data_IF_761930936401
#
_entry.id   IF_761930936401
#
_cell.length_a   1.000
_cell.length_b   1.000
_cell.length_c   1.000
_cell.angle_alpha   90.00
_cell.angle_beta   90.00
_cell.angle_gamma   90.00
#
_symmetry.space_group_name_H-M   'P 1'
#
loop_
_entity.id
_entity.type
_entity.pdbx_description
1 polymer ?
#
# COMPACT_ATOMS: atom_id res chain seq x y z
N UNK A 1 -10.07 -8.32 -18.12
CA UNK A 1 -8.91 -8.07 -19.23
C UNK A 1 -9.27 -6.51 -18.74
N UNK A 2 -10.08 -5.53 -18.37
CA UNK A 2 -10.27 -3.83 -18.23
C UNK A 2 -9.39 -3.70 -16.85
N UNK A 3 -9.15 -4.39 -15.82
CA UNK A 3 -8.45 -3.70 -14.63
C UNK A 3 -6.76 -3.77 -14.57
N UNK A 4 -7.09 -5.21 -15.32
CA UNK A 4 -5.19 -5.76 -15.91
C UNK A 4 -4.36 -4.12 -16.81
N UNK A 5 -5.54 -3.90 -17.56
CA UNK A 5 -4.79 -2.49 -18.33
C UNK A 5 -4.80 -1.65 -17.11
N UNK A 6 -5.37 -1.05 -16.49
CA UNK A 6 -5.64 -0.05 -15.74
C UNK A 6 -4.57 -0.41 -15.11
N UNK A 7 -3.54 -1.25 -14.29
CA UNK A 7 -2.99 -1.44 -13.36
C UNK A 7 -1.41 -1.05 -14.18
N UNK A 8 -1.32 -1.70 -15.19
CA UNK A 8 -0.26 -1.69 -16.31
C UNK A 8 -0.20 -0.08 -16.69
N UNK A 9 -1.32 0.37 -17.06
CA UNK A 9 -1.23 1.96 -17.46
C UNK A 9 -0.77 2.57 -15.85
N UNK A 10 -0.95 2.50 -14.47
CA UNK A 10 -1.28 3.06 -12.97
C UNK A 10 0.68 3.05 -13.08
N UNK A 11 0.90 1.77 -13.43
CA UNK A 11 2.55 1.61 -13.27
C UNK A 11 2.88 2.52 -14.23
N UNK A 12 3.12 2.27 -15.57
CA UNK A 12 3.68 2.97 -16.50
C UNK A 12 4.01 4.25 -16.52
N UNK A 13 2.57 4.97 -15.89
CA UNK A 13 3.02 6.31 -15.45
C UNK A 13 3.87 6.45 -14.29
N UNK A 14 3.41 5.85 -13.16
CA UNK A 14 4.53 5.75 -12.24
C UNK A 14 5.99 6.02 -12.27
N UNK A 15 6.30 5.74 -13.41
CA UNK A 15 7.40 5.04 -13.55
C UNK A 15 8.20 5.88 -14.63
N UNK A 16 7.60 6.94 -15.47
CA UNK A 16 8.04 7.79 -16.77
C UNK A 16 7.32 9.41 -16.32
N UNK A 17 6.17 9.02 -15.91
CA UNK A 17 5.39 10.20 -15.94
C UNK A 17 4.80 10.52 -14.86
N UNK A 18 5.33 10.49 -13.51
CA UNK A 18 4.06 10.53 -12.29
C UNK A 18 3.82 11.98 -12.10
N UNK A 19 2.51 12.20 -11.09
CA UNK A 19 2.14 13.45 -11.16
C UNK A 19 3.46 14.39 -10.61
N UNK A 20 4.17 14.47 -9.68
CA UNK A 20 4.94 14.58 -9.07
C UNK A 20 6.36 14.10 -9.30
N UNK A 21 6.83 14.84 -9.85
CA UNK A 21 8.43 14.22 -10.50
C UNK A 21 9.49 13.76 -9.32
N UNK A 22 9.29 14.41 -7.95
CA UNK A 22 10.23 13.52 -6.66
C UNK A 22 9.67 12.39 -6.78
N UNK A 23 8.71 11.63 -6.88
CA UNK A 23 7.88 10.49 -6.77
C UNK A 23 8.54 9.47 -7.82
N UNK A 24 9.51 9.91 -8.78
CA UNK A 24 10.19 8.95 -9.31
C UNK A 24 11.45 8.38 -8.61
N UNK A 25 12.14 8.76 -7.61
CA UNK A 25 12.87 8.70 -6.71
C UNK A 25 12.75 7.36 -6.00
N UNK A 26 11.65 7.24 -5.45
CA UNK A 26 10.79 5.82 -4.64
C UNK A 26 10.55 4.87 -5.57
N UNK A 27 9.88 5.29 -6.56
CA UNK A 27 8.82 4.76 -7.57
C UNK A 27 10.13 3.44 -8.56
N UNK A 28 11.54 4.16 -8.88
CA UNK A 28 12.61 3.93 -9.55
C UNK A 28 13.71 2.62 -7.71
N UNK A 29 13.47 3.11 -7.05
CA UNK A 29 13.43 2.28 -5.56
C UNK A 29 13.21 0.72 -5.95
N UNK A 30 11.98 1.20 -6.01
CA UNK A 30 10.84 -0.04 -5.72
C UNK A 30 11.04 -1.18 -7.24
N UNK A 31 11.02 -0.33 -8.61
CA UNK A 31 11.23 -1.06 -9.79
C UNK A 31 12.15 -1.62 -9.84
N UNK A 32 13.86 -1.27 -9.20
CA UNK A 32 15.16 -1.87 -9.12
C UNK A 32 14.98 -2.87 -8.28
N UNK A 33 14.27 -3.04 -7.17
CA UNK A 33 13.77 -4.93 -6.71
C UNK A 33 13.08 -5.24 -7.60
N UNK A 34 12.19 -5.51 -8.22
CA UNK A 34 11.72 -6.04 -8.97
C UNK A 34 12.30 -6.90 -10.44
N UNK A 35 13.11 -5.83 -10.41
CA UNK A 35 14.69 -5.95 -11.24
C UNK A 35 15.35 -7.35 -10.30
N UNK A 36 15.83 -6.52 -9.77
CA UNK A 36 16.68 -6.86 -8.74
C UNK A 36 16.32 -8.73 -8.63
N UNK A 37 15.18 -8.85 -7.79
CA UNK A 37 14.62 -9.87 -7.33
C UNK A 37 14.63 -11.29 -8.06
N UNK A 38 14.75 -11.08 -9.85
CA UNK A 38 14.91 -11.33 -10.71
C UNK A 38 16.05 -11.77 -11.25
N UNK A 39 16.85 -10.96 -11.30
CA UNK A 39 18.29 -10.93 -11.64
C UNK A 39 19.07 -11.87 -10.65
N UNK A 40 19.08 -11.88 -9.34
CA UNK A 40 19.35 -12.61 -8.09
C UNK A 40 19.47 -14.40 -8.49
N UNK A 41 18.79 -14.95 -9.00
CA UNK A 41 18.35 -16.15 -9.04
C UNK A 41 19.50 -16.42 -10.35
N UNK A 42 19.26 -15.76 -11.54
CA UNK A 42 20.13 -15.98 -12.73
C UNK A 42 21.32 -15.43 -12.50
N UNK A 43 21.89 -14.74 -11.38
CA UNK A 43 23.31 -14.52 -11.03
C UNK A 43 23.80 -15.46 -10.23
N UNK A 44 22.94 -16.14 -9.23
CA UNK A 44 23.54 -17.31 -8.58
C UNK A 44 23.84 -18.60 -9.21
N UNK A 45 22.61 -19.02 -10.30
CA UNK A 45 23.05 -20.03 -11.22
C UNK A 45 24.38 -19.83 -12.22
N UNK A 46 24.61 -18.76 -12.70
CA UNK A 46 25.83 -18.05 -13.18
C UNK A 46 27.22 -18.32 -12.52
N UNK A 47 26.97 -18.55 -11.34
CA UNK A 47 28.56 -18.58 -10.62
C UNK A 47 28.71 -17.26 -10.09
N UNK A 48 28.00 -16.70 -9.99
CA UNK A 48 28.08 -15.20 -9.00
C UNK A 48 28.59 -15.21 -7.67
N UNK A 49 29.49 -14.70 -7.09
CA UNK A 49 30.37 -14.95 -6.10
C UNK A 49 29.80 -14.35 -4.75
N UNK A 50 29.87 -15.43 -3.42
CA UNK A 50 28.93 -15.03 -2.35
C UNK A 50 28.67 -13.38 -1.61
N UNK A 51 30.19 -12.74 -2.06
CA UNK A 51 29.77 -11.57 -1.82
C UNK A 51 28.98 -10.88 -2.74
N UNK A 52 29.19 -11.26 -3.84
CA UNK A 52 27.87 -10.32 -5.20
C UNK A 52 26.60 -10.53 -4.72
N UNK A 53 26.49 -11.56 -4.47
CA UNK A 53 24.82 -12.02 -4.16
C UNK A 53 24.55 -11.10 -2.67
N UNK A 54 25.48 -11.26 -1.55
CA UNK A 54 24.94 -10.39 -0.42
C UNK A 54 24.96 -9.22 -0.62
N UNK A 55 25.94 -8.24 -1.57
CA UNK A 55 25.62 -7.18 -1.70
C UNK A 55 24.42 -6.79 -2.24
N UNK A 56 23.93 -7.28 -3.33
CA UNK A 56 22.69 -7.18 -4.46
C UNK A 56 21.68 -7.49 -3.13
N UNK A 57 21.74 -8.62 -2.46
CA UNK A 57 20.21 -8.82 -1.69
C UNK A 57 20.21 -7.84 -0.56
N UNK A 58 21.70 -7.79 -0.11
CA UNK A 58 21.72 -6.56 1.20
C UNK A 58 20.86 -4.80 0.30
N UNK A 59 21.57 -4.90 -0.47
CA UNK A 59 21.36 -3.87 -1.14
C UNK A 59 19.71 -3.71 -1.64
N UNK A 60 19.44 -4.19 -2.24
CA UNK A 60 17.65 -4.75 -2.40
C UNK A 60 17.14 -4.18 -1.20
N UNK A 61 17.37 -4.82 -0.23
CA UNK A 61 16.56 -4.97 1.26
C UNK A 61 16.93 -3.67 1.54
N UNK A 62 17.86 -2.75 1.33
CA UNK A 62 18.08 -1.30 2.11
C UNK A 62 17.14 -0.57 1.10
N UNK A 63 17.16 -0.77 -0.37
CA UNK A 63 16.50 0.15 -0.92
C UNK A 63 14.59 0.24 -0.43
N UNK A 64 14.14 -0.99 -0.41
CA UNK A 64 12.83 -1.56 0.12
C UNK A 64 12.73 -0.47 1.63
N UNK A 65 13.93 -0.09 2.56
CA UNK A 65 13.77 0.68 3.80
C UNK A 65 13.69 2.41 2.71
N UNK A 66 14.38 2.40 2.23
CA UNK A 66 14.62 3.94 1.42
C UNK A 66 13.94 4.55 0.86
N UNK A 67 12.62 3.79 0.22
CA UNK A 67 11.84 3.93 -1.07
C UNK A 67 10.71 4.77 -0.22
N UNK A 68 10.06 4.07 1.04
CA UNK A 68 8.89 4.57 2.06
C UNK A 68 9.35 6.21 2.31
N UNK A 69 10.72 5.64 3.07
CA UNK A 69 11.48 7.16 3.44
C UNK A 69 11.66 8.22 2.12
N UNK A 70 11.96 7.75 1.19
CA UNK A 70 12.19 8.95 -0.25
C UNK A 70 10.65 9.24 -0.54
N UNK A 71 9.77 8.69 -0.18
CA UNK A 71 8.25 8.90 -0.21
C UNK A 71 7.87 10.41 0.60
N UNK A 72 7.83 9.55 1.83
CA UNK A 72 7.97 10.97 2.82
C UNK A 72 8.66 12.21 2.64
N UNK A 73 9.87 11.99 2.63
CA UNK A 73 10.82 12.97 2.98
C UNK A 73 11.26 13.98 1.87
N UNK A 74 11.09 13.26 0.68
CA UNK A 74 12.20 13.62 -0.51
C UNK A 74 10.81 14.02 -1.28
N UNK A 75 9.85 12.86 -2.05
CA UNK A 75 8.44 13.32 -2.20
C UNK A 75 7.40 14.41 -1.64
N UNK A 76 7.39 13.91 -0.79
CA UNK A 76 6.71 14.82 0.41
C UNK A 76 4.88 14.33 0.38
N UNK A 77 4.72 12.80 -0.55
CA UNK A 77 3.67 12.57 -0.53
C UNK A 77 3.98 11.11 -0.94
N UNK A 78 2.88 10.03 -0.41
CA UNK A 78 2.55 8.72 -1.26
C UNK A 78 1.53 8.96 -2.10
N UNK A 79 2.16 8.22 -3.16
CA UNK A 79 0.86 8.25 -4.40
C UNK A 79 0.58 7.00 -4.39
N UNK A 80 -1.05 7.13 -5.19
CA UNK A 80 -1.38 5.74 -5.30
C UNK A 80 -0.77 4.93 -6.61
N UNK A 81 -0.16 5.93 -7.29
CA UNK A 81 0.59 4.81 -8.44
C UNK A 81 1.51 4.04 -7.93
N UNK A 82 2.61 4.76 -6.86
CA UNK A 82 3.49 4.73 -6.68
C UNK A 82 3.65 3.56 -5.23
N UNK A 83 2.66 3.42 -4.62
CA UNK A 83 1.42 2.53 -3.66
C UNK A 83 1.44 1.17 -4.30
N UNK A 84 1.10 1.46 -5.46
CA UNK A 84 0.43 0.17 -6.92
C UNK A 84 1.78 -0.66 -6.81
N UNK A 85 2.69 0.15 -7.61
CA UNK A 85 4.18 0.02 -8.09
C UNK A 85 4.86 -0.85 -7.08
N UNK A 86 4.56 -0.57 -6.25
CA UNK A 86 5.73 -0.58 -4.93
C UNK A 86 5.60 -2.24 -4.34
N UNK A 87 3.92 -2.48 -4.10
CA UNK A 87 3.34 -3.85 -3.98
C UNK A 87 3.46 -4.70 -4.79
N UNK A 88 3.09 -4.32 -5.96
CA UNK A 88 3.54 -5.16 -6.98
C UNK A 88 5.29 -5.49 -7.25
N UNK A 89 6.19 -4.66 -6.72
CA UNK A 89 7.46 -5.02 -6.88
C UNK A 89 7.98 -6.03 -6.20
N UNK A 90 7.30 -5.55 -5.07
CA UNK A 90 7.29 -6.01 -3.81
C UNK A 90 7.07 -7.81 -4.00
N UNK A 91 6.11 -8.37 -4.47
CA UNK A 91 5.73 -9.89 -4.68
C UNK A 91 6.59 -10.25 -5.60
N UNK A 92 7.26 -9.32 -7.29
CA UNK A 92 8.05 -9.81 -7.97
C UNK A 92 9.06 -10.10 -7.57
N UNK A 93 9.83 -9.37 -6.36
CA UNK A 93 10.69 -9.59 -5.63
C UNK A 93 11.03 -11.03 -5.07
N UNK A 94 10.09 -11.13 -3.74
CA UNK A 94 9.73 -12.14 -3.26
C UNK A 94 9.67 -13.57 -3.94
N UNK A 95 8.56 -13.26 -4.71
CA UNK A 95 8.36 -14.76 -5.63
C UNK A 95 9.35 -15.03 -6.43
N UNK A 96 10.20 -14.27 -7.21
CA UNK A 96 11.12 -14.72 -8.17
C UNK A 96 12.41 -15.27 -7.16
N UNK A 97 12.71 -14.78 -6.19
CA UNK A 97 13.56 -15.29 -5.24
C UNK A 97 13.18 -17.24 -4.47
N UNK A 98 12.00 -16.73 -4.05
CA UNK A 98 11.55 -17.88 -4.34
C UNK A 98 11.32 -19.06 -5.37
N UNK A 99 10.65 -18.83 -6.36
CA UNK A 99 11.02 -19.55 -7.51
C UNK A 99 12.18 -20.03 -7.67
N UNK A 100 13.50 -19.10 -7.59
CA UNK A 100 14.63 -19.54 -7.75
C UNK A 100 15.61 -20.88 -7.21
N UNK A 101 15.25 -20.30 -6.21
CA UNK A 101 15.69 -21.41 -4.55
C UNK A 101 14.79 -22.61 -4.82
N UNK A 102 13.58 -22.88 -5.07
CA UNK A 102 13.18 -23.92 -5.51
C UNK A 102 13.84 -25.33 -5.62
N UNK A 103 14.87 -25.17 -7.02
CA UNK A 103 15.62 -26.08 -7.61
C UNK A 103 17.10 -26.30 -6.54
N UNK A 104 17.33 -25.56 -5.92
CA UNK A 104 18.05 -25.71 -4.67
C UNK A 104 17.65 -26.79 -3.24
N UNK A 105 16.58 -26.33 -2.47
CA UNK A 105 15.48 -26.36 -1.58
C UNK A 105 13.91 -26.05 -2.25
N UNK A 106 13.25 -27.64 -1.99
CA UNK A 106 12.00 -27.45 -2.59
C UNK A 106 11.11 -27.00 -1.44
N UNK A 107 11.21 -27.04 -0.13
CA UNK A 107 10.31 -26.69 0.76
C UNK A 107 10.47 -25.43 0.98
N UNK A 108 10.80 -24.42 0.09
CA UNK A 108 10.55 -23.16 -0.29
C UNK A 108 9.06 -23.14 -1.33
N UNK A 109 8.36 -24.24 -2.19
CA UNK A 109 7.47 -24.15 -2.64
C UNK A 109 6.20 -24.02 -1.89
N UNK A 110 6.61 -24.23 -0.41
CA UNK A 110 4.68 -23.74 0.60
C UNK A 110 5.37 -22.44 0.80
N UNK A 111 6.05 -21.63 1.05
CA UNK A 111 5.80 -20.35 1.07
C UNK A 111 5.59 -19.93 0.13
N UNK A 112 6.22 -20.45 -1.56
CA UNK A 112 5.29 -19.56 -2.19
C UNK A 112 4.26 -19.52 -2.61
N UNK A 113 3.95 -20.66 -2.04
CA UNK A 113 2.36 -20.96 -2.30
C UNK A 113 1.71 -20.08 -1.36
N UNK A 114 1.83 -20.03 0.05
CA UNK A 114 1.40 -18.99 0.87
C UNK A 114 1.37 -17.52 0.14
N UNK A 115 2.66 -17.02 -0.10
CA UNK A 115 3.03 -15.46 -0.26
C UNK A 115 1.50 -15.57 -1.59
N UNK A 116 2.01 -16.15 -2.58
CA UNK A 116 0.64 -16.16 -3.74
C UNK A 116 -0.50 -16.02 -2.99
N UNK A 117 -0.99 -16.50 -2.37
CA UNK A 117 -1.90 -16.52 -1.38
C UNK A 117 -2.61 -15.50 -0.88
N UNK A 118 -1.84 -15.13 -0.18
CA UNK A 118 -1.44 -13.82 0.61
C UNK A 118 -2.00 -12.56 -0.77
N UNK A 119 -1.16 -12.52 -1.87
CA UNK A 119 -1.01 -11.59 -3.09
C UNK A 119 -2.65 -11.70 -3.43
N UNK A 120 -2.73 -13.02 -3.71
CA UNK A 120 -4.63 -13.14 -4.04
C UNK A 120 -5.66 -12.29 -3.12
N UNK A 121 -5.14 -12.31 -1.86
CA UNK A 121 -6.59 -12.16 -1.39
C UNK A 121 -5.98 -10.48 -1.31
N UNK A 122 -4.61 -9.79 -1.32
CA UNK A 122 -4.71 -8.56 -1.38
C UNK A 122 -5.14 -8.08 -2.46
N UNK A 123 -4.77 -8.48 -3.45
CA UNK A 123 -5.14 -8.02 -4.83
C UNK A 123 -7.15 -7.98 -4.98
N UNK A 124 -7.93 -9.14 -4.42
CA UNK A 124 -9.09 -8.89 -4.28
C UNK A 124 -9.60 -7.96 -3.47
N UNK A 125 -8.75 -7.54 -2.23
CA UNK A 125 -9.40 -6.44 -1.72
C UNK A 125 -9.36 -5.49 -2.56
N UNK A 126 -8.21 -4.98 -2.80
CA UNK A 126 -7.69 -3.81 -3.66
C UNK A 126 -8.75 -3.27 -4.73
N UNK A 127 -9.27 -4.44 -5.92
CA UNK A 127 -10.55 -4.45 -6.70
C UNK A 127 -11.30 -4.16 -6.24
N UNK A 128 -12.09 -3.96 -4.44
CA UNK A 128 -13.45 -3.90 -3.69
C UNK A 128 -13.19 -2.33 -3.11
N UNK A 129 -12.00 -1.98 -3.79
CA UNK A 129 -11.52 -0.48 -3.67
C UNK A 129 -11.08 0.00 -2.35
N UNK A 130 -10.33 -1.03 -1.69
CA UNK A 130 -9.84 -1.08 -0.53
C UNK A 130 -8.80 -0.74 -0.50
N UNK A 131 -7.82 -0.17 0.16
CA UNK A 131 -6.44 0.10 0.37
C UNK A 131 -5.76 -1.31 1.03
N UNK A 132 -4.21 -1.37 0.55
CA UNK A 132 -3.55 -2.72 1.21
C UNK A 132 -2.91 -1.90 2.30
N UNK A 133 -3.36 -2.65 3.06
CA UNK A 133 -2.92 -2.42 4.24
C UNK A 133 -2.19 -3.31 5.31
N UNK A 134 -1.09 -3.66 5.26
CA UNK A 134 -0.19 -4.30 5.85
C UNK A 134 -0.48 -4.16 7.50
N UNK A 135 -0.95 -5.70 8.05
CA UNK A 135 -0.79 -5.90 9.06
C UNK A 135 0.85 -6.68 10.13
N UNK A 136 0.50 -5.99 11.31
CA UNK A 136 1.87 -6.49 12.56
C UNK A 136 2.24 -7.63 11.76
N UNK A 137 1.86 -8.74 11.84
CA UNK A 137 2.00 -10.49 11.51
C UNK A 137 2.45 -10.59 10.15
N UNK A 138 2.19 -9.67 9.43
CA UNK A 138 2.71 -9.55 7.46
C UNK A 138 3.88 -9.24 7.53
N UNK A 139 4.14 -7.54 8.62
CA UNK A 139 5.48 -7.13 8.75
C UNK A 139 6.07 -8.23 9.33
N UNK A 140 6.25 -8.74 10.75
CA UNK A 140 6.79 -9.69 11.36
C UNK A 140 7.24 -10.96 10.33
N UNK A 141 6.94 -11.40 9.87
CA UNK A 141 7.05 -12.84 8.72
C UNK A 141 8.22 -12.49 7.83
N UNK A 142 7.84 -11.63 7.53
CA UNK A 142 9.00 -11.12 6.29
C UNK A 142 10.21 -11.19 6.80
N UNK A 143 10.71 -11.16 7.98
CA UNK A 143 12.37 -10.88 8.75
C UNK A 143 12.63 -12.40 8.70
N UNK A 144 12.16 -13.49 9.07
CA UNK A 144 12.33 -15.21 8.63
C UNK A 144 12.63 -15.29 7.53
N UNK A 145 11.31 -15.25 6.52
CA UNK A 145 11.41 -15.42 4.97
C UNK A 145 12.71 -14.66 4.21
N UNK A 146 13.17 -13.85 4.65
CA UNK A 146 14.04 -13.20 3.80
C UNK A 146 15.54 -13.26 4.31
N UNK A 147 15.56 -13.75 5.33
CA UNK A 147 16.75 -14.20 6.16
C UNK A 147 16.83 -15.86 5.57
N UNK A 148 16.01 -16.65 5.53
CA UNK A 148 15.81 -17.74 4.89
C UNK A 148 16.41 -17.70 3.45
N UNK A 149 15.80 -16.85 2.78
CA UNK A 149 16.14 -16.89 1.57
C UNK A 149 17.91 -16.02 1.16
N UNK A 150 18.34 -15.23 1.89
CA UNK A 150 19.63 -14.44 2.05
C UNK A 150 20.40 -15.87 2.22
N UNK A 151 20.22 -16.62 3.49
CA UNK A 151 21.22 -17.89 3.69
C UNK A 151 21.12 -18.54 2.64
N UNK A 152 19.91 -19.42 2.13
CA UNK A 152 19.72 -20.12 0.77
C UNK A 152 20.68 -20.06 0.04
N UNK A 153 20.51 -18.91 -1.00
CA UNK A 153 21.52 -18.35 -1.94
C UNK A 153 22.60 -18.40 -1.78
N UNK A 154 23.38 -18.02 -0.52
CA UNK A 154 24.88 -17.92 0.30
C UNK A 154 25.32 -18.89 0.17
N UNK A 155 24.61 -20.23 0.75
CA UNK A 155 24.99 -21.30 0.79
C UNK A 155 25.24 -22.13 -0.59
N UNK A 156 24.18 -21.96 -1.31
CA UNK A 156 24.50 -22.24 -3.08
C UNK A 156 25.71 -21.79 -3.70
N UNK A 157 26.11 -20.82 -3.26
CA UNK A 157 26.89 -20.19 -3.80
C UNK A 157 28.37 -20.15 -2.97
N UNK A 158 28.04 -20.46 -2.49
CA UNK A 158 29.85 -21.35 -1.19
C UNK A 158 29.83 -22.48 -1.81
N UNK A 159 29.26 -23.80 -2.20
CA UNK A 159 29.31 -24.63 -2.89
C UNK A 159 29.32 -25.51 -1.87
N UNK A 160 30.99 -25.91 -1.75
CA UNK A 160 31.61 -26.90 -0.40
C UNK A 160 32.45 -26.02 0.32
N UNK A 161 32.50 -24.47 -0.02
CA UNK A 161 33.63 -24.04 0.88
C UNK A 161 32.99 -23.29 2.24
N UNK A 162 33.94 -22.90 3.41
CA UNK A 162 33.78 -22.62 4.60
C UNK A 162 33.85 -21.07 4.28
N UNK A 163 32.63 -19.93 4.52
CA UNK A 163 32.76 -18.24 5.06
C UNK A 163 32.50 -17.98 6.45
N UNK A 164 33.40 -17.23 6.44
CA UNK A 164 33.44 -16.80 7.89
C UNK A 164 33.45 -17.68 9.18
N UNK A 165 34.17 -18.92 8.51
CA UNK A 165 34.04 -20.09 10.15
C UNK A 165 32.61 -21.16 9.93
N UNK A 166 31.86 -20.34 8.74
CA UNK A 166 30.22 -20.97 8.72
C UNK A 166 30.18 -22.01 7.17
N UNK A 167 29.99 -23.25 7.85
CA UNK A 167 29.64 -24.65 6.87
C UNK A 167 28.44 -23.96 5.95
N UNK A 168 28.53 -24.78 4.99
CA UNK A 168 27.57 -24.15 3.81
C UNK A 168 26.17 -25.09 4.29
N UNK A 169 26.47 -26.68 5.17
CA UNK A 169 25.62 -27.57 5.85
C UNK A 169 24.99 -26.61 6.66
N UNK A 170 25.69 -26.06 7.40
CA UNK A 170 25.08 -24.93 8.96
C UNK A 170 24.38 -23.88 8.55
N UNK A 171 24.66 -23.36 7.36
CA UNK A 171 24.06 -22.24 6.56
C UNK A 171 22.77 -22.58 6.01
N UNK A 172 22.30 -23.51 5.04
CA UNK A 172 21.41 -24.76 4.72
C UNK A 172 20.04 -25.04 5.98
N UNK A 173 20.76 -25.47 6.95
CA UNK A 173 20.10 -25.93 7.71
C UNK A 173 19.25 -24.98 8.48
N UNK A 174 19.53 -24.08 8.69
CA UNK A 174 19.67 -22.72 9.46
C UNK A 174 18.46 -21.88 8.50
N UNK A 175 18.90 -21.66 7.21
CA UNK A 175 17.80 -21.41 5.71
C UNK A 175 16.24 -21.63 6.14
N UNK A 176 16.56 -23.62 6.35
CA UNK A 176 15.05 -24.65 5.86
C UNK A 176 15.32 -24.21 7.47
N UNK A 177 14.91 -24.23 8.72
CA UNK A 177 14.33 -23.69 9.80
C UNK A 177 14.06 -22.37 10.01
N UNK A 178 14.84 -21.59 9.16
CA UNK A 178 13.60 -19.99 9.19
C UNK A 178 12.69 -20.25 8.31
N UNK A 179 12.63 -20.85 6.96
CA UNK A 179 11.87 -20.90 6.22
C UNK A 179 10.30 -21.68 6.66
N UNK A 180 10.99 -23.08 7.86
CA UNK A 180 9.54 -23.57 8.42
C UNK A 180 8.92 -23.04 9.80
N UNK A 181 9.82 -21.68 10.24
CA UNK A 181 8.96 -21.17 10.99
C UNK A 181 8.18 -19.58 10.27
N UNK A 182 8.69 -19.98 9.33
CA UNK A 182 7.90 -18.65 8.39
C UNK A 182 6.01 -18.86 7.92
N UNK A 183 6.14 -20.09 8.04
CA UNK A 183 5.10 -21.23 7.32
C UNK A 183 3.59 -20.90 8.60
N UNK A 184 3.91 -21.13 9.62
CA UNK A 184 2.77 -20.52 10.44
C UNK A 184 2.58 -19.26 10.53
N UNK A 185 3.14 -18.54 10.49
CA UNK A 185 2.95 -16.76 10.25
C UNK A 185 2.62 -16.40 9.00
N UNK A 186 2.70 -17.06 7.82
CA UNK A 186 1.95 -17.24 7.03
C UNK A 186 0.76 -17.46 6.71
N UNK A 187 0.13 -18.85 7.65
CA UNK A 187 -1.03 -19.25 8.24
C UNK A 187 -2.00 -17.89 8.39
N UNK A 188 -1.30 -17.72 9.90
CA UNK A 188 -2.11 -16.81 10.60
C UNK A 188 -2.47 -15.14 9.90
N UNK A 189 -1.08 -14.93 9.35
CA UNK A 189 -1.59 -13.79 8.05
C UNK A 189 -2.77 -14.06 7.32
N UNK A 190 -2.79 -15.03 6.95
CA UNK A 190 -3.49 -15.09 5.66
C UNK A 190 -5.10 -15.15 6.58
N UNK A 191 -5.11 -16.22 7.71
CA UNK A 191 -6.64 -15.74 8.62
C UNK A 191 -7.18 -14.30 8.79
N UNK A 192 -5.85 -13.85 9.16
CA UNK A 192 -5.91 -12.23 9.52
C UNK A 192 -6.80 -11.49 8.09
N UNK A 193 -6.03 -11.62 7.09
CA UNK A 193 -6.51 -11.26 6.26
C UNK A 193 -7.77 -11.45 5.54
N UNK A 194 -8.07 -12.91 5.19
CA UNK A 194 -9.48 -13.38 5.76
C UNK A 194 -10.72 -12.49 6.36
N UNK A 195 -9.92 -12.52 7.90
CA UNK A 195 -11.33 -11.97 8.36
C UNK A 195 -11.74 -10.75 8.30
N UNK A 196 -10.88 -9.92 8.18
CA UNK A 196 -11.06 -8.75 7.77
C UNK A 196 -12.10 -8.44 6.44
N UNK A 197 -11.40 -9.30 5.78
CA UNK A 197 -12.17 -9.25 4.28
C UNK A 197 -13.48 -9.44 4.11
N UNK A 198 -14.08 -10.27 5.16
CA UNK A 198 -15.28 -10.91 5.35
C UNK A 198 -15.69 -9.63 6.39
N UNK A 199 -15.56 -9.13 7.58
CA UNK A 199 -15.53 -7.66 8.29
C UNK A 199 -15.99 -6.75 7.90
N UNK A 200 -15.25 -6.35 6.35
CA UNK A 200 -15.40 -5.26 5.25
C UNK A 200 -17.05 -5.56 4.55
N UNK A 201 -16.82 -6.58 4.07
CA UNK A 201 -18.26 -7.07 3.31
C UNK A 201 -19.76 -7.22 4.19
N UNK A 202 -19.53 -7.21 5.36
CA UNK A 202 -20.65 -7.19 6.41
C UNK A 202 -20.72 -6.14 6.54
N UNK A 203 -20.08 -4.83 6.70
CA UNK A 203 -20.15 -3.33 7.41
C UNK A 203 -20.99 -3.17 5.76
N UNK A 204 -20.21 -3.66 4.48
CA UNK A 204 -20.96 -2.65 3.19
C UNK A 204 -22.27 -3.21 3.28
N UNK A 205 -22.94 -4.47 3.39
CA UNK A 205 -24.34 -4.94 3.95
C UNK A 205 -24.90 -4.42 4.91
N UNK A 206 -24.70 -3.56 5.78
CA UNK A 206 -25.47 -2.95 6.85
C UNK A 206 -25.49 -1.79 6.32
N UNK A 207 -24.66 -1.21 5.87
CA UNK A 207 -25.12 0.23 5.52
C UNK A 207 -26.14 0.45 4.34
N UNK A 208 -25.70 -0.62 3.17
CA UNK A 208 -26.56 -0.76 2.14
C UNK A 208 -28.22 -0.78 2.59
N UNK A 209 -28.37 -1.95 4.18
CA UNK A 209 -29.77 -2.29 4.49
C UNK A 209 -30.12 -1.12 5.28
N UNK A 210 -29.16 -0.16 6.06
CA UNK A 210 -29.75 0.79 6.45
C UNK A 210 -29.84 1.83 5.88
N UNK A 211 -29.55 2.24 4.38
CA UNK A 211 -29.88 3.24 3.50
C UNK A 211 -31.29 2.88 2.98
N UNK A 212 -31.29 1.37 2.39
CA UNK A 212 -32.57 1.41 1.96
C UNK A 212 -34.04 1.55 3.03
N UNK A 213 -33.82 1.03 4.57
CA UNK A 213 -34.88 0.94 5.62
C UNK A 213 -35.07 2.98 5.73
N UNK A 214 -33.95 3.66 5.38
CA UNK A 214 -34.00 5.12 5.48
C UNK A 214 -34.94 5.73 4.11
N UNK A 215 -34.88 5.43 3.08
CA UNK A 215 -35.33 5.52 2.09
C UNK A 215 -36.86 5.15 1.50
N UNK A 216 -37.27 3.83 2.40
CA UNK A 216 -38.47 3.60 2.54
C UNK A 216 -39.44 4.28 3.40
N UNK A 217 -38.68 4.56 4.94
CA UNK A 217 -39.31 5.36 5.74
C UNK A 217 -39.64 6.81 5.14
N UNK A 218 -38.79 7.55 4.68
CA UNK A 218 -38.69 9.06 3.73
C UNK A 218 -39.77 8.46 2.24
N UNK A 219 -40.51 7.29 1.79
CA UNK A 219 -41.64 7.24 1.03
C UNK A 219 -42.62 7.27 1.73
N UNK A 220 -42.75 6.18 3.07
CA UNK A 220 -43.97 6.08 3.40
C UNK A 220 -44.34 7.69 3.93
N UNK A 221 -43.38 8.97 4.15
CA UNK A 221 -43.78 9.87 5.13
C UNK A 221 -44.22 10.95 3.68
N UNK A 222 -43.70 10.09 2.75
CA UNK A 222 -44.12 11.16 1.49
C UNK A 222 -45.78 10.22 0.85
N UNK A 223 -45.82 9.48 0.96
CA UNK A 223 -47.24 8.56 0.99
C UNK A 223 -48.41 9.31 1.92
N UNK A 224 -48.22 9.61 2.95
CA UNK A 224 -48.41 9.98 4.43
C UNK A 224 -49.24 11.70 3.92
N UNK A 225 -48.11 12.35 3.35
CA UNK A 225 -48.49 14.35 3.12
C UNK A 225 -49.20 14.34 1.85
N UNK A 226 -49.23 12.91 0.50
CA UNK A 226 -49.90 12.96 -0.05
C UNK A 226 -51.53 12.76 -0.01
N UNK A 227 -52.05 12.12 1.08
CA UNK A 227 -53.19 11.68 1.78
C UNK A 227 -54.46 13.08 2.37
N UNK A 228 -53.27 13.43 2.87
CA UNK A 228 -54.05 14.90 3.75
C UNK A 228 -54.50 16.09 2.61
N UNK A 229 -53.37 16.36 1.56
CA UNK A 229 -54.15 17.31 0.49
C UNK A 229 -54.75 16.43 -0.15
N UNK A 230 -55.53 15.60 -0.41
CA UNK A 230 -56.76 15.15 -1.45
C UNK A 230 -58.13 15.99 -0.31
N UNK A 231 -58.12 16.09 0.77
CA UNK A 231 -59.52 16.01 1.56
C UNK A 231 -59.79 17.82 1.67
N UNK A 232 -58.78 18.40 1.18
CA UNK A 232 -59.38 19.77 1.24
C UNK A 232 -59.03 20.68 -0.05
N UNK A 233 -59.60 19.83 -1.11
CA UNK A 233 -59.90 19.88 -2.61
C UNK A 233 -61.03 19.84 -2.96
N UNK A 234 -62.23 19.87 -2.42
CA UNK A 234 -63.90 19.51 -3.24
C UNK A 234 -64.01 20.71 -2.56
N UNK A 235 -64.07 22.29 -2.99
CA UNK A 235 -65.55 23.19 -3.38
C UNK A 235 -64.23 24.14 -4.23
N UNK A 236 -64.72 24.52 -5.83
CA UNK A 236 -65.24 25.73 -6.26
C UNK A 236 -63.69 26.00 -7.13
N UNK A 237 -64.11 25.40 -8.21
CA UNK A 237 -63.19 26.65 -9.70
C UNK A 237 -64.58 27.71 -10.02
N UNK A 238 -63.97 28.91 -10.63
CA UNK A 238 -63.67 28.52 -11.71
C UNK A 238 -62.14 30.01 -12.18
N UNK A 239 -61.37 29.54 -13.76
CA UNK A 239 -60.76 30.21 -14.74
C UNK A 239 -59.83 31.47 -14.29
N UNK A 240 -58.65 31.36 -15.29
CA UNK A 240 -58.27 31.98 -16.12
C UNK A 240 -56.48 32.90 -15.46
N UNK A 241 -55.69 32.91 -15.41
CA UNK A 241 -54.63 33.22 -17.05
C UNK A 241 -53.63 33.36 -17.25
N UNK A 242 -52.73 32.35 -17.79
CA UNK A 242 -51.62 32.63 -18.28
C UNK A 242 -50.89 34.06 -17.83
N UNK A 243 -49.13 33.52 -17.48
CA UNK A 243 -48.13 34.37 -17.36
C UNK A 243 -47.22 33.81 -17.09
N UNK A 244 -45.84 33.82 -17.87
CA UNK A 244 -44.70 32.99 -18.00
C UNK A 244 -43.56 34.41 -17.22
N UNK A 245 -43.16 33.95 -16.83
CA UNK A 245 -41.71 34.70 -16.27
C UNK A 245 -40.80 33.06 -15.60
N UNK A 246 -39.90 32.96 -16.58
CA UNK A 246 -38.49 33.15 -16.62
C UNK A 246 -37.42 33.37 -15.90
N UNK A 247 -36.53 32.03 -16.33
CA UNK A 247 -35.63 31.09 -14.88
C UNK A 247 -34.27 32.68 -15.33
N UNK A 248 -33.99 33.21 -13.98
CA UNK A 248 -32.77 33.86 -14.13
C UNK A 248 -32.57 34.22 -12.77
N UNK A 249 -30.76 33.91 -12.78
CA UNK A 249 -29.94 34.30 -11.22
C UNK A 249 -30.04 33.08 -10.38
N UNK A 250 -28.97 32.59 -9.76
CA UNK A 250 -27.22 33.22 -9.51
C UNK A 250 -26.76 33.33 -8.21
N UNK A 251 -25.56 32.47 -7.65
CA UNK A 251 -24.93 33.33 -6.89
C UNK A 251 -25.50 33.93 -5.62
N UNK A 252 -25.61 33.56 -4.03
CA UNK A 252 -25.10 34.04 -3.06
C UNK A 252 -24.32 33.06 -2.33
N UNK A 253 -23.35 32.83 -2.27
CA UNK A 253 -22.21 33.65 -0.82
C UNK A 253 -21.85 33.39 -0.11
N UNK A 254 -20.86 32.62 0.45
CA UNK A 254 -20.37 32.67 1.83
C UNK A 254 -18.59 32.56 2.22
N UNK A 255 -18.42 33.95 2.25
CA UNK A 255 -17.31 34.29 2.32
C UNK A 255 -18.02 35.07 3.61
N UNK A 256 -17.32 34.94 5.06
CA UNK A 256 -17.14 36.12 6.00
C UNK A 256 -16.40 35.18 6.56
N UNK A 257 -14.94 35.41 7.54
CA UNK A 257 -14.90 36.19 8.34
C UNK A 257 -13.13 36.07 8.71
N UNK A 258 -12.45 36.97 7.78
CA UNK A 258 -10.83 37.13 7.89
C UNK A 258 -10.80 39.08 8.44
N UNK A 259 -10.92 38.84 9.84
CA UNK A 259 -10.56 39.85 10.58
C UNK A 259 -10.57 39.89 12.02
N UNK A 260 -9.77 39.30 12.77
CA UNK A 260 -9.11 40.27 14.09
C UNK A 260 -7.75 39.74 14.24
N UNK A 261 -7.20 40.38 15.40
CA UNK A 261 -6.07 40.34 15.71
C UNK A 261 -5.25 41.37 14.73
N UNK A 262 -5.02 42.49 14.76
CA UNK A 262 -3.62 43.33 14.86
C UNK A 262 -4.04 44.58 15.95
N UNK A 263 -3.53 44.56 17.31
CA UNK A 263 -3.03 45.34 18.28
C UNK A 263 -2.67 44.88 19.35
N UNK A 264 -1.48 44.31 19.56
CA UNK A 264 -0.58 44.80 20.81
C UNK A 264 0.41 44.70 20.88
N UNK A 265 2.14 44.77 20.70
CA UNK A 265 3.28 45.38 21.10
C UNK A 265 4.03 44.02 21.43
N UNK A 266 5.30 44.21 20.72
CA UNK A 266 6.47 44.85 20.23
C UNK A 266 7.74 44.14 22.03
N UNK A 267 9.01 44.19 21.90
CA UNK A 267 9.51 43.04 21.09
C UNK A 267 10.85 42.38 22.59
N UNK A 268 10.91 41.43 22.52
CA UNK A 268 12.77 41.38 23.70
C UNK A 268 13.71 40.84 22.35
N UNK A 269 14.55 41.60 22.16
CA UNK A 269 16.35 41.41 21.71
C UNK A 269 16.96 40.71 22.68
N UNK A 270 17.37 39.52 22.55
CA UNK A 270 18.25 38.71 23.46
C UNK A 270 19.22 37.99 22.79
N UNK A 271 20.53 38.87 22.52
CA UNK A 271 21.63 39.00 21.94
C UNK A 271 22.27 37.53 21.56
N UNK A 272 23.09 37.17 20.25
CA UNK A 272 24.43 36.83 19.86
C UNK A 272 25.77 37.59 19.46
N UNK A 273 26.79 37.18 20.47
CA UNK A 273 27.94 37.30 20.06
C UNK A 273 28.89 37.57 20.89
N UNK A 274 29.79 36.71 21.04
CA UNK A 274 31.86 36.81 20.61
C UNK A 274 32.08 35.61 21.51
N UNK A 275 33.05 35.00 21.41
CA UNK A 275 34.42 34.66 20.48
C UNK A 275 35.16 34.73 21.51
N UNK A 276 36.21 33.89 21.62
CA UNK A 276 37.70 33.92 22.55
C UNK A 276 37.39 32.68 23.34
N UNK A 277 38.53 31.50 22.85
CA UNK A 277 40.20 31.56 23.53
C UNK A 277 40.39 30.76 24.43
N UNK A 278 41.43 29.64 24.48
CA UNK A 278 42.21 28.89 25.41
C UNK A 278 42.31 29.11 27.07
N UNK A 279 42.67 27.26 27.32
CA UNK A 279 43.27 26.73 27.73
C UNK A 279 43.22 25.52 27.96
N UNK A 280 43.85 24.61 28.48
CA UNK A 280 44.21 23.27 29.10
C UNK A 280 43.65 21.73 29.05
#
# INVERSE_FOLDING_TARGET
MGKIKEYTKLIFKSLINPKNKLSLIPNWLSFTRAIGGVAMPIMAYSGASPAALVTLLSTLAISDFLDGKAARYIAKEETKEGAVLDAISDKIFSLSLIVGIIAISPIFIVNGLLEGTISLINAKSFEEGDSPKSNLIGKIKIWPLSAALILGYLAHSMGNTSFLGLSPELITTTSLGLSLVTIPLEIINIKQYRSEAKAKSNRKKEKLEESNSENSNEKSQKKSNTKENKIEKSITTPKKTKYKLKKENSNQILIVNKEEIQKNKTPEKGKQKKKGTIYD
#
